data_IF_276593028317
#
_entry.id   IF_276593028317
#
_cell.length_a   1.000
_cell.length_b   1.000
_cell.length_c   1.000
_cell.angle_alpha   90.00
_cell.angle_beta   90.00
_cell.angle_gamma   90.00
#
_symmetry.space_group_name_H-M   'P 1'
#
loop_
_entity.id
_entity.type
_entity.pdbx_description
1 polymer ?
#
# COMPACT_ATOMS: atom_id res chain seq x y z
N UNK A 1 -49.14 20.73 -25.31
CA UNK A 1 -49.46 19.92 -23.47
C UNK A 1 -47.88 19.26 -23.58
N UNK A 2 -46.64 18.91 -22.15
CA UNK A 2 -45.47 18.50 -22.35
C UNK A 2 -46.22 16.85 -21.92
N UNK A 3 -45.71 16.34 -23.46
CA UNK A 3 -45.75 14.29 -23.25
C UNK A 3 -45.10 13.80 -22.02
N UNK A 4 -45.68 12.88 -21.27
CA UNK A 4 -45.19 12.07 -20.28
C UNK A 4 -43.39 11.86 -20.61
N UNK A 5 -43.29 11.04 -21.72
CA UNK A 5 -42.19 11.23 -22.23
C UNK A 5 -40.94 12.26 -22.48
N UNK A 6 -41.42 13.27 -22.24
CA UNK A 6 -40.58 14.35 -22.51
C UNK A 6 -40.33 14.77 -21.35
N UNK A 7 -41.35 14.93 -20.05
CA UNK A 7 -40.86 15.27 -18.78
C UNK A 7 -39.87 14.12 -18.40
N UNK A 8 -39.93 12.85 -18.45
CA UNK A 8 -39.03 12.12 -18.18
C UNK A 8 -37.23 12.20 -18.98
N UNK A 9 -37.39 12.33 -19.98
CA UNK A 9 -36.35 12.94 -20.65
C UNK A 9 -35.78 13.95 -19.84
N UNK A 10 -36.34 15.07 -19.49
CA UNK A 10 -35.72 16.26 -18.97
C UNK A 10 -35.24 15.70 -18.04
N UNK A 11 -36.03 14.57 -16.75
CA UNK A 11 -35.36 14.26 -15.78
C UNK A 11 -34.22 13.83 -15.62
N UNK A 12 -34.32 13.09 -16.89
CA UNK A 12 -32.94 11.65 -16.86
C UNK A 12 -31.26 12.46 -17.42
N UNK A 13 -32.12 13.32 -18.75
CA UNK A 13 -30.83 14.20 -18.99
C UNK A 13 -30.19 15.08 -17.95
N UNK A 14 -31.20 15.95 -17.18
CA UNK A 14 -30.18 16.65 -16.47
C UNK A 14 -29.57 15.43 -15.20
N UNK A 15 -30.46 14.94 -14.97
CA UNK A 15 -29.49 13.83 -13.69
C UNK A 15 -28.57 13.88 -14.12
N UNK A 16 -28.61 13.09 -15.31
CA UNK A 16 -27.23 12.80 -16.06
C UNK A 16 -26.36 13.42 -16.65
N UNK A 17 -26.33 14.62 -16.77
CA UNK A 17 -25.20 15.73 -16.42
C UNK A 17 -24.88 16.15 -15.36
N UNK A 18 -25.82 16.30 -14.78
CA UNK A 18 -25.08 16.69 -13.54
C UNK A 18 -24.43 15.02 -12.41
N UNK A 19 -24.51 13.97 -12.96
CA UNK A 19 -23.42 12.99 -12.67
C UNK A 19 -22.07 12.78 -13.09
N UNK A 20 -22.12 13.33 -14.19
CA UNK A 20 -20.82 13.56 -15.04
C UNK A 20 -20.29 14.53 -14.95
N UNK A 21 -21.17 15.53 -14.58
CA UNK A 21 -20.24 16.72 -13.69
C UNK A 21 -19.66 16.34 -12.74
N UNK A 22 -20.21 15.41 -11.54
CA UNK A 22 -19.67 15.22 -10.26
C UNK A 22 -18.19 14.30 -10.82
N UNK A 23 -18.78 13.08 -11.54
CA UNK A 23 -17.40 12.64 -12.20
C UNK A 23 -16.18 13.17 -13.10
N UNK A 24 -16.69 14.94 -13.45
CA UNK A 24 -15.43 15.41 -13.72
C UNK A 24 -15.08 15.99 -12.75
N UNK A 25 -15.43 16.26 -11.93
CA UNK A 25 -15.29 17.00 -10.90
C UNK A 25 -14.31 15.58 -9.74
N UNK A 26 -14.41 14.56 -9.50
CA UNK A 26 -13.57 13.59 -9.14
C UNK A 26 -12.07 13.41 -9.65
N UNK A 27 -12.64 13.44 -10.78
CA UNK A 27 -11.20 12.77 -11.83
C UNK A 27 -10.53 14.29 -11.37
N UNK A 28 -11.00 15.38 -11.99
CA UNK A 28 -9.95 16.61 -11.43
C UNK A 28 -9.55 16.85 -9.98
N UNK A 29 -10.17 16.51 -9.14
CA UNK A 29 -9.36 16.33 -7.81
C UNK A 29 -8.36 15.53 -7.68
N UNK A 30 -8.19 14.76 -8.26
CA UNK A 30 -6.20 14.12 -8.30
C UNK A 30 -5.84 14.60 -8.68
N UNK A 31 -5.79 15.88 -9.40
CA UNK A 31 -4.51 16.65 -9.92
C UNK A 31 -4.08 17.64 -8.44
N UNK A 32 -5.07 17.59 -6.98
CA UNK A 32 -4.86 18.40 -6.35
C UNK A 32 -3.90 17.65 -4.61
N UNK A 33 -3.97 15.89 -5.50
CA UNK A 33 -3.22 15.12 -4.66
C UNK A 33 -1.47 15.04 -4.80
N UNK A 34 -0.87 14.33 -3.66
CA UNK A 34 0.70 13.94 -4.51
C UNK A 34 0.72 12.82 -5.01
N UNK A 35 1.40 12.43 -5.73
CA UNK A 35 1.48 10.68 -5.86
C UNK A 35 3.02 10.35 -5.29
N UNK A 36 3.98 10.88 -4.69
CA UNK A 36 5.02 10.91 -4.11
C UNK A 36 5.15 10.91 -2.64
N UNK A 37 5.59 10.00 -1.86
CA UNK A 37 5.80 10.21 -0.78
C UNK A 37 7.64 9.68 -0.73
N UNK A 38 7.79 10.54 0.47
CA UNK A 38 9.37 9.91 0.76
C UNK A 38 9.66 9.24 1.88
N UNK A 39 10.26 7.85 1.49
CA UNK A 39 9.91 6.68 2.21
C UNK A 39 11.64 6.42 2.55
N UNK A 40 12.15 6.60 3.81
CA UNK A 40 13.14 6.00 4.28
C UNK A 40 13.29 5.12 4.77
N UNK A 41 13.81 3.92 4.35
CA UNK A 41 14.00 2.41 4.75
C UNK A 41 15.20 2.26 5.03
N UNK A 42 15.80 1.50 6.56
CA UNK A 42 16.69 1.01 7.12
C UNK A 42 16.84 0.05 7.31
N UNK A 43 18.01 -1.07 6.83
CA UNK A 43 18.02 -2.54 7.31
C UNK A 43 18.93 -2.18 8.23
N UNK A 44 18.76 -2.40 9.72
CA UNK A 44 19.59 -2.77 11.04
C UNK A 44 20.35 -4.21 11.03
N UNK A 45 19.51 -5.20 11.61
CA UNK A 45 20.33 -5.75 11.98
C UNK A 45 19.49 -7.64 11.60
N UNK A 46 20.66 -8.65 11.39
CA UNK A 46 19.57 -9.96 11.41
C UNK A 46 20.00 -10.39 13.10
N UNK A 47 18.69 -10.45 13.68
CA UNK A 47 18.50 -11.10 15.07
C UNK A 47 19.04 -12.44 15.47
N UNK A 48 18.57 -13.41 14.18
CA UNK A 48 18.06 -14.74 14.01
C UNK A 48 18.42 -15.56 12.71
N UNK A 49 19.53 -16.19 12.65
CA UNK A 49 19.61 -17.01 11.46
C UNK A 49 19.62 -18.46 12.08
N UNK A 50 18.84 -19.39 11.41
CA UNK A 50 18.89 -20.62 11.53
C UNK A 50 19.05 -21.47 10.08
N UNK A 51 19.75 -22.38 9.98
CA UNK A 51 19.72 -23.59 8.93
C UNK A 51 19.55 -25.16 9.06
N UNK A 52 18.47 -25.61 9.31
CA UNK A 52 17.71 -26.27 9.43
C UNK A 52 17.44 -27.79 7.79
N UNK A 53 17.47 -28.83 8.15
CA UNK A 53 17.97 -29.70 6.84
C UNK A 53 17.04 -29.60 5.43
N UNK A 54 16.30 -29.01 5.68
CA UNK A 54 14.75 -28.64 4.77
C UNK A 54 14.65 -27.09 4.59
N UNK A 55 15.32 -26.21 5.40
CA UNK A 55 14.70 -24.87 4.97
C UNK A 55 15.77 -24.14 6.15
N UNK A 56 15.53 -22.87 5.77
CA UNK A 56 16.66 -21.74 5.92
C UNK A 56 15.63 -20.77 7.21
N UNK A 57 15.50 -19.77 7.56
CA UNK A 57 15.21 -19.04 7.94
C UNK A 57 15.49 -17.67 9.00
N UNK A 58 15.06 -16.54 8.63
CA UNK A 58 15.94 -15.21 9.11
C UNK A 58 15.27 -14.16 9.74
N UNK A 59 15.51 -14.09 10.97
CA UNK A 59 14.79 -12.26 11.45
C UNK A 59 15.32 -11.42 10.76
N UNK A 60 14.56 -10.23 10.57
CA UNK A 60 15.38 -9.25 9.87
C UNK A 60 14.45 -8.07 10.94
N UNK A 61 15.25 -6.71 10.78
CA UNK A 61 14.46 -5.65 11.97
C UNK A 61 14.98 -4.46 11.16
N UNK A 62 14.06 -3.73 10.44
CA UNK A 62 13.88 -2.60 9.67
C UNK A 62 13.31 -1.22 10.59
N UNK A 63 14.30 -0.13 10.18
CA UNK A 63 13.57 1.48 10.92
C UNK A 63 12.69 1.93 9.23
N UNK A 64 11.76 2.33 9.78
CA UNK A 64 10.83 3.06 9.05
C UNK A 64 10.31 4.17 9.51
N UNK A 65 11.09 5.59 8.29
CA UNK A 65 10.75 6.46 8.37
C UNK A 65 10.21 7.31 6.75
N UNK A 66 8.82 7.56 7.55
CA UNK A 66 7.85 8.10 6.01
C UNK A 66 6.77 8.97 7.09
N UNK A 67 6.94 9.98 5.90
CA UNK A 67 5.53 10.89 6.19
C UNK A 67 3.90 9.87 5.16
N UNK A 68 3.21 9.65 5.72
CA UNK A 68 2.02 9.08 4.44
C UNK A 68 0.96 10.34 4.51
N UNK A 69 1.25 11.33 5.50
CA UNK A 69 0.02 12.14 5.67
C UNK A 69 -0.43 12.81 4.09
N UNK A 70 0.19 13.21 3.09
CA UNK A 70 -0.27 13.46 1.55
C UNK A 70 -1.23 12.52 1.02
N UNK A 71 -0.89 10.82 1.29
CA UNK A 71 -1.77 10.16 0.72
C UNK A 71 -3.41 9.79 1.35
N UNK A 72 -3.43 10.55 2.37
CA UNK A 72 -5.04 10.43 2.48
C UNK A 72 -5.45 12.04 1.91
N UNK A 73 -6.23 11.69 1.15
CA UNK A 73 -7.78 12.21 0.83
C UNK A 73 -9.04 11.88 1.61
N UNK A 74 -9.90 12.84 0.84
CA UNK A 74 -11.11 12.91 1.29
C UNK A 74 -11.89 11.22 1.18
N UNK A 75 -11.59 10.60 0.35
CA UNK A 75 -11.95 9.16 -0.01
C UNK A 75 -11.03 7.80 0.26
N UNK A 76 -9.64 8.37 0.77
CA UNK A 76 -8.80 7.14 1.11
C UNK A 76 -9.17 7.00 2.84
N UNK A 77 -9.92 5.92 3.21
CA UNK A 77 -10.11 5.17 4.92
C UNK A 77 -9.01 4.80 5.55
N UNK A 78 -8.25 4.14 4.63
CA UNK A 78 -6.90 3.38 5.12
C UNK A 78 -6.09 3.11 4.00
N UNK A 79 -4.88 2.70 4.70
CA UNK A 79 -4.21 2.74 3.68
C UNK A 79 -3.08 1.16 3.95
N UNK A 80 -2.78 0.23 3.05
CA UNK A 80 -2.55 -1.26 3.35
C UNK A 80 -1.02 -1.01 3.45
N UNK A 81 -0.19 -0.96 4.07
CA UNK A 81 1.34 -1.16 4.48
C UNK A 81 1.69 -2.45 4.49
N UNK A 82 2.86 -2.84 3.59
CA UNK A 82 3.53 -4.01 3.79
C UNK A 82 5.21 -3.93 3.26
N UNK A 83 5.98 -4.06 3.99
CA UNK A 83 7.70 -4.39 3.62
C UNK A 83 7.94 -5.90 3.35
N UNK A 84 8.29 -5.82 2.29
CA UNK A 84 8.73 -7.14 1.46
C UNK A 84 9.94 -7.11 1.40
N UNK A 85 10.86 -8.56 1.45
CA UNK A 85 12.35 -8.88 1.34
C UNK A 85 12.16 -9.56 -0.25
N UNK A 86 12.60 -8.55 -1.14
CA UNK A 86 13.06 -9.56 -2.84
C UNK A 86 14.60 -9.84 -2.71
N UNK A 87 14.31 -11.19 -3.09
CA UNK A 87 16.34 -11.43 -3.33
C UNK A 87 15.42 -12.63 -4.05
N UNK A 88 17.44 -13.09 -4.98
CA UNK A 88 17.92 -14.11 -5.53
C UNK A 88 18.26 -15.39 -4.90
N UNK A 89 17.90 -16.82 -5.06
CA UNK A 89 18.67 -18.18 -4.93
C UNK A 89 19.10 -18.81 -6.45
N UNK A 90 19.96 -19.67 -6.36
CA UNK A 90 20.15 -20.57 -7.64
C UNK A 90 19.28 -20.99 -7.91
N UNK A 91 18.06 -21.60 -7.05
CA UNK A 91 16.51 -22.11 -7.34
C UNK A 91 15.62 -21.28 -7.62
N UNK A 92 15.94 -20.24 -7.15
CA UNK A 92 14.58 -19.34 -7.63
C UNK A 92 15.07 -17.84 -8.17
N UNK A 93 14.24 -17.67 -9.41
CA UNK A 93 14.87 -16.20 -10.14
C UNK A 93 14.21 -14.69 -9.28
N UNK A 94 13.42 -14.54 -8.50
CA UNK A 94 12.40 -13.73 -7.55
C UNK A 94 11.97 -14.62 -6.46
N UNK A 95 12.38 -14.46 -5.04
CA UNK A 95 11.91 -14.78 -4.12
C UNK A 95 11.32 -13.74 -3.23
N UNK A 96 10.16 -13.60 -3.18
CA UNK A 96 9.48 -12.35 -1.92
C UNK A 96 8.80 -12.91 -1.09
N UNK A 97 9.05 -11.98 -0.04
CA UNK A 97 8.67 -12.68 1.53
C UNK A 97 8.02 -11.34 2.05
N UNK A 98 6.57 -11.19 2.58
CA UNK A 98 6.57 -9.96 3.59
C UNK A 98 7.28 -10.19 4.80
N UNK A 99 7.86 -9.03 5.38
CA UNK A 99 8.12 -9.17 6.93
C UNK A 99 7.87 -8.45 7.46
N UNK A 100 7.21 -7.84 7.65
CA UNK A 100 6.17 -6.63 8.52
C UNK A 100 4.96 -6.18 7.23
N UNK A 101 3.83 -5.92 7.99
CA UNK A 101 2.53 -5.41 7.43
C UNK A 101 1.96 -4.52 8.54
N UNK A 102 1.21 -3.17 8.06
CA UNK A 102 0.66 -2.50 8.92
C UNK A 102 -0.50 -1.87 8.18
N UNK A 103 -1.91 -1.76 8.92
CA UNK A 103 -3.19 -1.11 7.99
C UNK A 103 -3.56 -0.19 9.05
N UNK A 104 -3.13 1.01 8.19
CA UNK A 104 -2.77 2.73 8.54
C UNK A 104 -4.88 2.76 8.77
N UNK A 105 -5.56 3.37 9.46
CA UNK A 105 -6.54 3.66 9.02
C UNK A 105 -6.94 5.09 9.96
N UNK A 106 -5.81 5.94 10.70
CA UNK A 106 -5.78 7.07 11.17
C UNK A 106 -5.06 7.99 10.38
N UNK A 107 -5.84 9.13 10.11
CA UNK A 107 -4.22 10.29 9.36
C UNK A 107 -3.71 10.66 10.34
N UNK A 108 -3.62 10.52 11.80
CA UNK A 108 -2.98 11.22 12.75
C UNK A 108 -1.89 10.26 12.84
N UNK A 109 -1.82 9.04 12.61
CA UNK A 109 -0.86 8.32 12.68
C UNK A 109 -0.10 8.35 11.25
N UNK A 110 -0.16 9.05 10.20
CA UNK A 110 0.64 8.83 9.18
C UNK A 110 2.01 9.19 9.19
N UNK A 111 2.33 9.81 10.00
CA UNK A 111 3.98 10.15 10.04
C UNK A 111 4.41 8.76 11.08
N UNK A 112 5.03 8.16 10.31
CA UNK A 112 5.27 6.77 10.95
C UNK A 112 6.89 6.78 10.72
N UNK A 113 7.98 6.82 12.41
CA UNK A 113 8.79 6.61 12.87
C UNK A 113 9.62 5.84 13.83
N UNK A 114 8.96 4.50 13.17
CA UNK A 114 9.00 3.05 14.09
C UNK A 114 10.67 2.30 13.74
N UNK A 115 11.18 2.07 14.61
CA UNK A 115 12.77 1.24 14.47
C UNK A 115 12.09 0.04 15.22
N UNK A 116 13.09 -1.07 14.59
CA UNK A 116 13.37 -2.49 14.63
C UNK A 116 11.73 -2.86 14.58
N UNK A 117 11.43 -3.00 13.51
CA UNK A 117 10.27 -3.73 13.07
C UNK A 117 10.50 -4.65 12.57
N UNK A 118 10.13 -5.57 12.92
CA UNK A 118 10.21 -7.49 13.18
C UNK A 118 8.37 -7.91 13.01
N UNK A 119 8.06 -8.94 12.12
CA UNK A 119 6.74 -9.43 12.65
C UNK A 119 6.94 -10.88 11.36
N UNK A 120 7.35 -11.10 10.34
CA UNK A 120 6.99 -12.38 9.95
C UNK A 120 8.73 -12.68 9.67
N UNK A 121 8.94 -13.89 10.27
CA UNK A 121 10.30 -14.47 9.62
C UNK A 121 10.30 -14.50 7.82
N UNK A 122 11.38 -14.31 7.29
CA UNK A 122 11.85 -14.99 6.45
C UNK A 122 12.30 -16.39 5.92
N UNK A 123 11.59 -17.75 5.59
CA UNK A 123 11.23 -18.84 5.47
C UNK A 123 11.72 -19.00 3.74
N UNK A 124 13.09 -19.96 3.86
CA UNK A 124 13.59 -19.93 2.64
C UNK A 124 13.79 -21.71 2.58
N UNK A 125 13.12 -22.31 1.49
CA UNK A 125 13.58 -23.92 1.36
C UNK A 125 14.69 -24.36 0.42
N UNK A 126 14.85 -23.31 -0.36
CA UNK A 126 16.26 -23.41 -1.14
C UNK A 126 17.51 -23.48 -0.94
N UNK A 127 17.34 -22.98 0.44
CA UNK A 127 19.03 -22.94 1.61
C UNK A 127 19.96 -22.22 0.87
N UNK A 128 19.41 -21.30 0.59
CA UNK A 128 20.09 -19.85 -0.74
C UNK A 128 20.28 -18.68 0.44
N UNK A 129 19.56 -18.68 1.32
CA UNK A 129 19.82 -17.14 2.33
C UNK A 129 21.35 -17.35 2.68
N UNK A 130 22.35 -16.83 2.29
CA UNK A 130 23.97 -16.30 2.55
C UNK A 130 24.36 -14.89 1.97
#
# INVERSE_FOLDING_TARGET
MYSFSQRANTIVCFGGIVLVGVLLLNCLSRAFFSDHINVDIKLNEIHKYNKQRNFEYSVFSVDLDTDLTPLFNWNTKMLFLYITAEYQTKNNVLSQVVIWDYILTDKTKANIHEKRLSKYPLIDQGLGLK
#
